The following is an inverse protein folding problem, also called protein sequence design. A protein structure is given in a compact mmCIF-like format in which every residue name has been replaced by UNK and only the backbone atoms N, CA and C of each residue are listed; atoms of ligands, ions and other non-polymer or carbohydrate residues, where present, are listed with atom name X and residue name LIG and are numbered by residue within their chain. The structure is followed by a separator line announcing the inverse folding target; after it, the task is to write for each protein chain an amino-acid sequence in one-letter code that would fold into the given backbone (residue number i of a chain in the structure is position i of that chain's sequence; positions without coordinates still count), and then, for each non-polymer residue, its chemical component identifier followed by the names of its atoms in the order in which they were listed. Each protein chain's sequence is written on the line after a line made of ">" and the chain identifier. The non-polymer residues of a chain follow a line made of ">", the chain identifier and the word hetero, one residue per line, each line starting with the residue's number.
data_IF_606594533902
#
_entry.id   IF_606594533902
#
_cell.length_a   1.000
_cell.length_b   1.000
_cell.length_c   1.000
_cell.angle_alpha   90.00
_cell.angle_beta   90.00
_cell.angle_gamma   90.00
#
_symmetry.space_group_name_H-M   'P 1'
#
loop_
_entity.id
_entity.type
_entity.pdbx_description
1 polymer ?
#
# COMPACT_ATOMS: atom_id res chain seq x y z
N UNK A 1 18.67 -5.49 -13.05
CA UNK A 1 17.47 -4.17 -12.59
C UNK A 1 17.91 -3.67 -11.75
N UNK A 2 17.44 -2.26 -12.53
CA UNK A 2 18.50 -1.08 -11.04
C UNK A 2 17.29 -1.22 -9.99
N UNK A 3 17.45 -1.02 -8.60
CA UNK A 3 16.81 -0.82 -7.31
C UNK A 3 16.19 0.37 -7.64
N UNK A 4 14.49 0.36 -7.58
CA UNK A 4 14.18 1.32 -7.29
C UNK A 4 14.29 2.63 -6.31
N UNK A 5 14.97 4.03 -6.43
CA UNK A 5 15.19 4.73 -5.80
C UNK A 5 14.21 5.12 -4.33
N UNK A 6 13.06 4.58 -4.77
CA UNK A 6 11.76 5.14 -4.24
C UNK A 6 11.64 4.46 -2.82
N UNK A 7 12.43 3.46 -2.49
CA UNK A 7 12.50 2.69 -1.44
C UNK A 7 13.23 3.20 -0.11
N UNK A 8 14.24 3.92 -0.94
CA UNK A 8 15.16 4.50 -0.12
C UNK A 8 14.28 5.62 0.55
N UNK A 9 13.60 6.29 -0.18
CA UNK A 9 13.12 8.01 0.55
C UNK A 9 11.72 7.14 1.43
N UNK A 10 11.11 6.77 0.70
CA UNK A 10 9.66 5.63 1.39
C UNK A 10 10.33 5.19 2.66
N UNK A 11 11.32 4.70 2.86
CA UNK A 11 11.80 4.16 4.34
C UNK A 11 12.75 5.63 5.19
N UNK A 12 12.99 6.45 4.58
CA UNK A 12 13.52 7.69 5.23
C UNK A 12 12.60 8.36 5.39
N UNK A 13 11.36 8.97 4.89
CA UNK A 13 10.66 9.63 5.38
C UNK A 13 9.23 9.21 6.52
N UNK A 14 8.63 7.95 6.14
CA UNK A 14 8.41 7.25 6.68
C UNK A 14 6.76 7.89 6.62
N UNK A 15 5.91 8.64 5.86
CA UNK A 15 4.90 9.47 5.92
C UNK A 15 4.16 8.61 4.49
N UNK A 16 3.21 8.16 5.14
CA UNK A 16 1.62 7.64 4.64
C UNK A 16 0.41 8.47 4.85
N UNK A 17 0.08 8.34 3.52
CA UNK A 17 -1.53 8.21 3.34
C UNK A 17 -2.09 7.21 3.01
N UNK A 18 -3.04 7.25 3.77
CA UNK A 18 -4.13 5.87 3.85
C UNK A 18 -5.17 6.12 2.35
N UNK A 19 -5.50 5.49 1.51
CA UNK A 19 -6.99 5.39 0.59
C UNK A 19 -7.29 3.65 0.53
N UNK A 20 -8.73 4.06 0.99
CA UNK A 20 -9.63 2.70 0.73
C UNK A 20 -10.55 2.59 -0.42
N UNK A 21 -10.64 1.79 -0.95
CA UNK A 21 -11.58 1.68 -2.24
C UNK A 21 -12.21 0.47 -1.54
N UNK A 22 -13.18 0.21 -1.59
CA UNK A 22 -14.60 -0.87 -1.25
C UNK A 22 -15.70 -0.99 -2.66
N UNK A 23 -15.80 -2.23 -3.41
CA UNK A 23 -17.08 -2.30 -4.10
C UNK A 23 -17.57 -3.97 -3.58
N UNK A 24 -17.31 -4.41 -2.36
CA UNK A 24 -17.58 -5.29 -1.62
C UNK A 24 -19.03 -5.47 -1.36
N UNK A 25 -20.05 -6.05 -2.43
CA UNK A 25 -21.69 -6.09 -2.40
C UNK A 25 -22.12 -7.25 -0.89
N UNK A 26 -23.70 -7.04 -0.89
CA UNK A 26 -24.06 -8.11 -0.12
C UNK A 26 -23.71 -8.22 1.04
N UNK A 27 -23.07 -7.59 2.08
CA UNK A 27 -22.53 -7.46 2.98
C UNK A 27 -21.81 -8.73 3.92
N UNK A 28 -20.62 -8.51 2.12
CA UNK A 28 -19.39 -9.63 2.37
C UNK A 28 -18.20 -8.97 3.28
N UNK A 29 -18.55 -7.66 3.19
CA UNK A 29 -17.19 -6.83 4.05
C UNK A 29 -18.15 -5.34 4.44
N UNK A 30 -18.98 -5.86 5.95
CA UNK A 30 -19.27 -4.48 6.33
C UNK A 30 -18.54 -3.75 7.18
N UNK A 31 -17.28 -3.81 7.63
CA UNK A 31 -16.48 -3.32 8.21
C UNK A 31 -15.40 -2.81 7.78
N UNK A 32 -15.06 -1.82 6.97
CA UNK A 32 -13.96 -1.45 5.88
C UNK A 32 -12.96 -0.89 6.85
N UNK A 33 -13.53 0.55 7.84
CA UNK A 33 -12.70 1.02 8.56
C UNK A 33 -11.74 0.21 9.17
N UNK A 34 -12.14 -0.90 9.74
CA UNK A 34 -11.57 -1.85 10.46
C UNK A 34 -10.27 -1.89 9.65
N UNK A 35 -10.35 -2.19 8.55
CA UNK A 35 -8.89 -2.55 7.84
C UNK A 35 -7.96 -1.02 7.50
N UNK A 36 -8.91 0.01 7.68
CA UNK A 36 -7.80 1.19 7.83
C UNK A 36 -7.35 1.22 9.21
N UNK A 37 -8.08 1.27 9.97
CA UNK A 37 -7.38 1.06 11.30
C UNK A 37 -6.54 0.18 11.90
N UNK A 38 -6.34 -1.06 11.69
CA UNK A 38 -5.23 -1.94 11.30
C UNK A 38 -3.77 -2.01 10.60
N UNK A 39 -4.56 -1.22 9.67
CA UNK A 39 -3.24 -0.76 8.70
C UNK A 39 -2.44 0.17 9.29
N UNK A 40 -3.48 1.40 9.73
CA UNK A 40 -2.58 2.44 10.53
C UNK A 40 -1.94 2.05 11.51
N UNK A 41 -2.50 1.07 12.49
CA UNK A 41 -1.18 0.84 13.61
C UNK A 41 -0.31 0.13 13.05
N UNK A 42 -0.65 -0.19 12.24
CA UNK A 42 0.82 -0.95 12.01
C UNK A 42 1.79 -0.39 11.49
N UNK A 43 1.52 0.71 11.13
CA UNK A 43 2.02 2.00 10.50
C UNK A 43 3.21 2.43 11.39
N UNK A 44 2.01 3.11 12.29
CA UNK A 44 2.12 3.77 13.66
C UNK A 44 3.31 3.15 14.68
N UNK A 45 3.08 2.08 14.76
CA UNK A 45 3.95 0.92 14.89
C UNK A 45 5.54 0.43 14.55
N UNK A 46 5.97 0.89 13.40
CA UNK A 46 6.61 0.95 12.36
C UNK A 46 7.37 2.66 12.56
N UNK A 47 6.57 3.48 13.58
CA UNK A 47 7.21 5.22 13.66
C UNK A 47 7.30 5.61 12.41
N UNK A 48 6.20 5.09 11.53
CA UNK A 48 5.39 5.99 10.35
C UNK A 48 4.93 7.04 10.84
N UNK A 49 4.64 8.48 10.13
CA UNK A 49 3.19 9.25 10.09
C UNK A 49 2.55 9.10 9.06
N UNK A 50 1.22 9.14 9.55
CA UNK A 50 -0.10 9.45 8.85
C UNK A 50 -0.42 10.53 8.56
N UNK A 51 -0.54 11.04 7.32
CA UNK A 51 -0.70 12.31 6.99
C UNK A 51 -2.34 12.01 5.83
N UNK A 52 -2.97 13.31 5.74
CA UNK A 52 -4.27 13.24 4.86
C UNK A 52 -3.94 13.62 3.52
N UNK A 53 -2.96 14.45 2.86
CA UNK A 53 -2.47 14.86 1.86
C UNK A 53 -1.16 15.19 1.94
N UNK A 54 -0.20 14.61 1.43
CA UNK A 54 1.17 15.56 1.09
C UNK A 54 2.22 14.72 -0.07
N UNK A 55 2.22 15.46 -1.01
CA UNK A 55 3.35 15.22 -2.11
C UNK A 55 4.44 14.51 -2.19
N UNK A 56 4.96 14.68 -1.29
CA UNK A 56 5.87 13.18 -0.60
C UNK A 56 5.41 12.08 0.53
N UNK A 57 4.54 11.96 0.70
CA UNK A 57 4.36 10.63 1.07
C UNK A 57 3.49 9.65 0.06
N UNK A 58 4.17 8.46 0.60
CA UNK A 58 3.17 7.10 0.04
C UNK A 58 2.15 6.71 0.36
N UNK A 59 1.90 6.57 -0.85
CA UNK A 59 -0.13 5.92 -0.52
C UNK A 59 -0.17 4.51 -0.86
N UNK A 60 -0.78 4.38 0.57
CA UNK A 60 -1.26 2.90 0.89
C UNK A 60 -2.77 2.79 0.71
N UNK A 61 -2.98 2.35 -1.26
CA UNK A 61 -3.95 1.81 -1.26
C UNK A 61 -4.64 0.63 -0.46
N UNK A 62 -5.56 0.23 -0.03
CA UNK A 62 -6.36 -0.66 0.34
C UNK A 62 -7.38 -1.18 -0.57
N UNK A 63 -8.21 -2.26 -0.97
CA UNK A 63 -8.98 -2.46 -1.90
C UNK A 63 -9.47 -3.69 -1.17
N UNK A 64 -10.50 -3.96 -1.38
CA UNK A 64 -11.59 -5.17 -1.42
C UNK A 64 -12.03 -4.99 -2.43
N UNK A 65 -12.95 -6.29 -3.30
CA UNK A 65 -13.48 -6.31 -4.03
C UNK A 65 -14.62 -7.59 -3.66
N UNK A 66 -15.56 -7.99 -3.95
CA UNK A 66 -16.50 -9.39 -3.52
C UNK A 66 -17.93 -8.86 -3.64
N UNK A 67 -18.02 -10.61 -4.05
CA UNK A 67 -19.64 -10.77 -3.70
C UNK A 67 -19.93 -12.25 -2.98
N UNK A 68 -21.49 -11.83 -3.02
CA UNK A 68 -21.97 -13.42 -2.39
C UNK A 68 -21.93 -14.48 -3.25
N UNK A 69 -21.81 -15.67 -2.35
CA UNK A 69 -21.98 -17.03 -3.30
C UNK A 69 -22.71 -17.36 -3.26
N UNK A 70 -23.34 -17.08 -1.94
CA UNK A 70 -24.51 -17.96 -1.71
C UNK A 70 -24.94 -17.12 -0.48
N UNK A 71 -26.45 -17.54 0.16
CA UNK A 71 -26.50 -16.61 1.63
C UNK A 71 -25.52 -16.66 2.70
N UNK A 72 -24.99 -17.72 3.09
CA UNK A 72 -23.87 -18.09 4.49
C UNK A 72 -22.56 -17.29 3.66
N UNK A 73 -21.89 -17.54 2.43
CA UNK A 73 -20.58 -17.41 1.90
C UNK A 73 -20.01 -16.56 1.06
N UNK A 74 -19.00 -15.64 0.71
CA UNK A 74 -18.10 -14.51 -0.07
C UNK A 74 -17.39 -15.16 -0.49
N UNK A 75 -16.94 -14.82 -1.72
CA UNK A 75 -15.98 -14.37 -2.69
C UNK A 75 -15.39 -13.01 -2.21
N UNK A 76 -13.86 -12.74 -2.03
CA UNK A 76 -13.44 -11.71 -2.31
C UNK A 76 -11.93 -11.48 -2.12
N UNK A 77 -11.93 -10.73 -2.94
CA UNK A 77 -10.45 -10.12 -3.43
C UNK A 77 -9.97 -9.06 -2.65
N UNK A 78 -8.72 -9.60 -1.92
CA UNK A 78 -7.76 -8.53 -1.15
C UNK A 78 -6.61 -7.95 -2.11
N UNK A 79 -6.79 -5.92 -1.66
CA UNK A 79 -5.48 -6.00 -2.66
C UNK A 79 -5.07 -4.60 -2.10
N UNK A 80 -3.17 -4.67 -1.21
CA UNK A 80 -2.78 -3.71 -1.08
C UNK A 80 -1.58 -2.97 -2.08
N UNK A 81 -1.61 -1.59 -2.45
CA UNK A 81 -1.07 -0.82 -3.36
C UNK A 81 -0.21 0.00 -2.25
N UNK A 82 1.26 0.04 -2.71
CA UNK A 82 1.38 1.51 -2.09
C UNK A 82 2.71 1.99 -3.47
N UNK A 83 1.71 3.38 -3.59
CA UNK A 83 2.56 4.10 -4.32
C UNK A 83 3.47 5.05 -3.50
N UNK A 84 4.71 5.51 -4.51
CA UNK A 84 5.95 6.50 -3.72
C UNK A 84 5.14 7.34 -5.22
N UNK A 85 5.55 9.20 -4.69
CA UNK A 85 5.96 9.94 -5.50
C UNK A 85 7.05 9.75 -6.08
N UNK A 86 6.78 9.78 -7.52
CA UNK A 86 8.03 9.91 -8.32
C UNK A 86 7.85 10.67 -9.27
N UNK A 87 9.36 11.67 -9.25
CA UNK A 87 9.34 13.07 -9.93
C UNK A 87 10.12 12.57 -11.30
N UNK A 88 9.11 13.19 -12.32
CA UNK A 88 9.74 13.30 -13.64
C UNK A 88 10.22 14.80 -14.63
N UNK A 89 11.41 14.91 -14.89
CA UNK A 89 11.29 16.16 -15.49
C UNK A 89 11.95 16.01 -16.48
N UNK A 90 10.86 16.44 -17.52
CA UNK A 90 10.98 17.07 -19.11
C UNK A 90 11.60 18.20 -19.70
N UNK A 91 11.23 18.29 -21.00
CA UNK A 91 11.40 19.31 -21.79
C UNK A 91 10.30 19.34 -23.04
N UNK A 92 9.57 20.57 -22.55
CA UNK A 92 7.88 20.76 -23.96
C UNK A 92 8.40 22.13 -24.01
N UNK A 93 8.75 21.77 -25.30
CA UNK A 93 8.39 23.31 -26.72
C UNK A 93 9.79 23.87 -25.42
N UNK A 94 10.94 23.50 -25.62
CA UNK A 94 12.23 24.25 -24.94
C UNK A 94 12.09 24.77 -23.75
N UNK A 95 10.75 24.53 -22.71
CA UNK A 95 10.98 24.94 -21.10
C UNK A 95 10.58 23.70 -20.50
N UNK A 96 11.44 23.64 -19.42
CA UNK A 96 11.95 22.68 -18.42
C UNK A 96 10.23 22.28 -17.34
N UNK A 97 10.07 20.87 -17.46
CA UNK A 97 8.24 20.86 -16.48
C UNK A 97 9.13 19.89 -15.77
N UNK A 98 8.70 20.05 -14.44
CA UNK A 98 8.74 19.30 -13.42
C UNK A 98 7.40 18.51 -13.11
N UNK A 99 6.49 17.26 -13.14
CA UNK A 99 5.63 16.83 -12.98
C UNK A 99 6.11 15.76 -11.74
N UNK A 100 5.55 15.58 -10.59
CA UNK A 100 5.10 14.54 -9.61
C UNK A 100 3.78 13.43 -9.73
N UNK A 101 4.32 12.50 -9.70
CA UNK A 101 3.05 11.54 -9.97
C UNK A 101 3.55 10.59 -9.31
N UNK A 102 2.11 9.26 -8.42
CA UNK A 102 2.48 8.26 -7.83
C UNK A 102 2.48 7.13 -9.20
N UNK A 103 3.55 6.44 -8.40
CA UNK A 103 4.05 5.42 -9.46
C UNK A 103 4.19 4.21 -8.13
N UNK A 104 3.57 3.26 -8.47
CA UNK A 104 3.27 1.77 -8.24
C UNK A 104 4.84 1.44 -7.78
N UNK A 105 4.90 0.96 -5.97
CA UNK A 105 6.11 0.81 -5.35
C UNK A 105 5.66 -0.76 -4.97
N UNK A 106 5.18 -1.07 -4.64
CA UNK A 106 4.67 -2.65 -4.45
C UNK A 106 3.49 -2.74 -4.37
N UNK A 107 2.90 -3.86 -4.52
CA UNK A 107 1.18 -4.21 -4.66
C UNK A 107 1.47 -5.99 -3.72
N UNK A 108 0.39 -6.42 -3.17
CA UNK A 108 -0.20 -7.45 -3.02
C UNK A 108 -1.63 -7.82 -2.90
N UNK A 109 -1.84 -9.26 -3.49
CA UNK A 109 -3.20 -9.60 -4.10
C UNK A 109 -3.42 -10.63 -3.14
N UNK A 110 -4.67 -11.32 -2.80
CA UNK A 110 -4.93 -12.52 -2.17
C UNK A 110 -6.81 -12.50 -2.33
N UNK A 111 -6.87 -13.81 -2.55
CA UNK A 111 -8.52 -14.28 -2.62
C UNK A 111 -8.93 -14.83 -1.35
N UNK A 112 -10.30 -14.29 -1.20
CA UNK A 112 -10.81 -15.78 0.30
C UNK A 112 -12.09 -15.37 -0.01
N UNK A 113 -12.20 -17.08 0.28
CA UNK A 113 -13.60 -17.74 0.10
C UNK A 113 -14.16 -18.15 1.60
N UNK A 114 -15.04 -18.30 1.98
CA UNK A 114 -15.76 -18.38 3.06
C UNK A 114 -16.70 -17.87 3.76
N UNK A 115 -16.96 -18.25 5.29
CA UNK A 115 -18.13 -17.41 5.41
C UNK A 115 -18.62 -16.52 5.67
N UNK A 116 -19.65 -15.23 5.75
CA UNK A 116 -20.42 -14.10 5.42
C UNK A 116 -19.55 -13.34 6.94
N UNK A 117 -19.87 -14.31 7.95
CA UNK A 117 -19.98 -13.76 9.60
C UNK A 117 -18.84 -14.05 9.85
N UNK A 118 -17.25 -14.67 8.89
CA UNK A 118 -15.87 -14.13 9.68
C UNK A 118 -15.09 -13.38 8.45
N UNK A 119 -15.69 -13.17 7.31
CA UNK A 119 -15.14 -12.06 6.04
C UNK A 119 -14.66 -10.93 6.32
N UNK A 120 -15.40 -9.68 7.03
CA UNK A 120 -14.31 -8.51 7.43
C UNK A 120 -13.39 -9.42 8.33
N UNK A 121 -13.61 -10.00 9.02
CA UNK A 121 -12.12 -10.08 9.88
C UNK A 121 -11.24 -10.55 9.14
N UNK A 122 -10.87 -11.46 8.11
CA UNK A 122 -10.17 -12.03 7.47
C UNK A 122 -9.64 -11.44 6.58
N UNK A 123 -10.58 -10.50 6.16
CA UNK A 123 -10.38 -8.78 4.95
C UNK A 123 -9.27 -8.13 5.77
N UNK A 124 -9.79 -7.78 6.64
CA UNK A 124 -8.57 -6.64 7.86
C UNK A 124 -7.57 -7.64 8.04
N UNK A 125 -6.79 -8.62 8.89
CA UNK A 125 -6.29 -9.30 8.69
C UNK A 125 -5.55 -10.06 7.85
N UNK A 126 -6.22 -9.98 6.14
CA UNK A 126 -5.11 -9.70 5.28
C UNK A 126 -4.37 -8.60 5.15
N UNK A 127 -5.06 -7.28 5.14
CA UNK A 127 -4.32 -5.95 5.04
C UNK A 127 -3.58 -5.55 5.78
N UNK A 128 -3.34 -6.47 7.28
CA UNK A 128 -2.36 -6.57 8.21
C UNK A 128 -0.91 -7.28 8.15
N UNK A 129 -1.61 -8.25 7.24
CA UNK A 129 -0.19 -9.16 6.84
C UNK A 129 0.46 -8.43 5.17
N UNK A 130 -0.27 -7.99 4.52
CA UNK A 130 0.11 -6.86 3.45
C UNK A 130 0.67 -5.85 3.76
N UNK A 131 0.40 -5.24 4.98
CA UNK A 131 1.18 -3.57 5.06
C UNK A 131 2.49 -4.62 5.66
N UNK A 132 2.49 -5.78 6.82
CA UNK A 132 3.62 -6.09 7.43
C UNK A 132 4.61 -6.42 6.62
N UNK A 133 4.33 -7.05 5.33
CA UNK A 133 4.88 -7.60 4.81
C UNK A 133 5.48 -6.96 3.83
N UNK A 134 5.21 -5.46 3.17
CA UNK A 134 5.85 -3.86 2.77
C UNK A 134 6.55 -3.92 3.68
N UNK A 135 6.38 -3.68 5.19
CA UNK A 135 7.31 -2.95 5.82
C UNK A 135 8.88 -3.66 5.77
N UNK A 136 8.70 -4.80 6.02
CA UNK A 136 9.91 -5.55 5.74
C UNK A 136 10.65 -5.30 4.92
N UNK A 137 10.18 -5.56 3.61
CA UNK A 137 10.45 -5.34 1.97
C UNK A 137 11.43 -4.54 1.88
N UNK A 138 10.36 -2.87 3.05
CA UNK A 138 10.55 -1.52 2.35
C UNK A 138 12.15 -1.25 3.47
N UNK A 139 12.24 -2.15 4.20
CA UNK A 139 13.59 -2.19 5.43
C UNK A 139 14.61 -2.78 4.22
N UNK A 140 14.24 -3.96 4.09
CA UNK A 140 15.62 -4.58 3.24
C UNK A 140 15.79 -4.16 1.75
N UNK A 141 14.91 -3.59 1.30
CA UNK A 141 15.19 -3.16 -0.47
C UNK A 141 16.32 -1.74 0.12
N UNK A 142 15.80 -0.85 1.30
CA UNK A 142 16.21 0.57 1.34
C UNK A 142 17.81 0.05 1.48
N UNK A 143 17.93 -0.89 2.46
CA UNK A 143 19.28 -1.18 2.95
C UNK A 143 20.25 -1.89 1.58
N UNK A 144 19.58 -2.65 0.86
CA UNK A 144 20.56 -3.09 -0.01
C UNK A 144 20.75 -1.74 -1.30
N UNK A 145 20.26 -0.58 -1.26
CA UNK A 145 20.31 0.45 -2.21
C UNK A 145 21.20 0.97 -1.48
N UNK A 146 21.32 1.35 -0.11
CA UNK A 146 22.56 2.13 0.99
C UNK A 146 23.81 1.06 0.78
N UNK A 147 24.07 -0.21 0.66
CA UNK A 147 24.69 -0.91 0.52
C UNK A 147 25.76 -0.69 -0.75
N UNK A 148 24.60 -1.05 -1.76
CA UNK A 148 25.53 -0.65 -3.49
C UNK A 148 25.78 0.55 -3.83
N UNK A 149 25.42 1.81 -3.36
CA UNK A 149 25.90 2.89 -3.63
C UNK A 149 26.89 3.36 -2.77
N UNK A 150 27.72 2.61 -1.29
CA UNK A 150 28.85 2.36 -0.98
C UNK A 150 29.57 1.22 -1.34
N UNK A 151 29.24 0.47 -1.85
CA UNK A 151 30.70 -0.75 -2.26
C UNK A 151 30.92 -0.67 -3.61
N UNK A 152 30.46 1.08 -4.47
CA UNK A 152 30.64 1.47 -5.86
C UNK A 152 32.14 2.30 -5.65
N UNK A 153 32.60 2.24 -4.95
CA UNK A 153 34.38 3.12 -4.18
C UNK A 153 35.15 2.44 -4.40
#
# INVERSE_FOLDING_TARGET
>A
MFLDPNWHFVQRDMLFEIRKYDEVTNGCWRNTQTSVDRVSLELVRSQASIVEVQLRAATVVITALGYEINSTNCAVTVRTEVYAPHRVDASVDGYPITAVFPSLLWEQTAILTGPKRTMSGRVAETHTKHIRKFLIELSQKARELRTTALGTR
#
